data_IF_532416022180
#
_entry.id   IF_532416022180
#
_cell.length_a   1.000
_cell.length_b   1.000
_cell.length_c   1.000
_cell.angle_alpha   90.00
_cell.angle_beta   90.00
_cell.angle_gamma   90.00
#
_symmetry.space_group_name_H-M   'P 1'
#
loop_
_entity.id
_entity.type
_entity.pdbx_description
1 polymer ?
#
# COMPACT_ATOMS: atom_id res chain seq x y z
N UNK A 1 -25.44 5.87 -14.59
CA UNK A 1 -25.52 4.08 -14.59
C UNK A 1 -24.21 4.30 -13.27
N UNK A 2 -24.52 3.35 -12.22
CA UNK A 2 -24.26 3.28 -11.09
C UNK A 2 -23.30 1.78 -10.91
N UNK A 3 -21.72 1.69 -10.39
CA UNK A 3 -20.98 0.49 -10.30
C UNK A 3 -22.14 -0.53 -10.09
N UNK A 4 -23.04 -0.69 -9.19
CA UNK A 4 -23.70 -1.82 -9.51
C UNK A 4 -24.48 -2.05 -10.50
N UNK A 5 -24.99 -1.35 -11.57
CA UNK A 5 -25.77 -1.28 -12.40
C UNK A 5 -24.95 -1.79 -13.71
N UNK A 6 -23.33 -1.70 -13.87
CA UNK A 6 -22.48 -1.61 -14.44
C UNK A 6 -21.80 -3.54 -14.10
N UNK A 7 -21.46 -3.59 -12.70
CA UNK A 7 -21.03 -5.41 -12.32
C UNK A 7 -22.13 -6.08 -12.48
N UNK A 8 -23.59 -5.75 -12.94
CA UNK A 8 -24.79 -6.56 -13.32
C UNK A 8 -24.89 -6.91 -14.98
N UNK A 9 -24.09 -5.72 -15.55
CA UNK A 9 -24.55 -6.10 -17.22
C UNK A 9 -22.96 -7.18 -17.65
N UNK A 10 -21.70 -6.67 -16.96
CA UNK A 10 -20.38 -7.03 -17.50
C UNK A 10 -20.32 -8.49 -17.48
N UNK A 11 -19.90 -9.00 -18.32
CA UNK A 11 -20.10 -10.54 -18.62
C UNK A 11 -18.04 -10.82 -17.89
N UNK A 12 -18.42 -12.30 -17.68
CA UNK A 12 -16.91 -12.68 -17.13
C UNK A 12 -15.93 -13.07 -18.60
N UNK A 13 -16.20 -12.71 -19.30
CA UNK A 13 -15.31 -12.60 -20.71
C UNK A 13 -14.62 -11.06 -20.51
N UNK A 14 -15.22 -10.47 -20.30
CA UNK A 14 -14.46 -8.79 -20.17
C UNK A 14 -14.38 -8.73 -19.12
N UNK A 15 -14.82 -9.41 -18.16
CA UNK A 15 -13.95 -8.94 -16.82
C UNK A 15 -12.13 -10.11 -17.48
N UNK A 16 -12.52 -10.66 -17.66
CA UNK A 16 -11.30 -11.18 -17.80
C UNK A 16 -10.05 -10.66 -19.06
N UNK A 17 -10.91 -10.24 -19.91
CA UNK A 17 -10.59 -9.13 -21.07
C UNK A 17 -9.51 -7.74 -19.83
N UNK A 18 -10.65 -7.40 -19.30
CA UNK A 18 -10.12 -6.34 -18.27
C UNK A 18 -8.83 -6.66 -17.30
N UNK A 19 -8.46 -7.80 -16.73
CA UNK A 19 -7.29 -8.42 -16.20
C UNK A 19 -6.50 -8.99 -17.14
N UNK A 20 -6.57 -9.51 -18.14
CA UNK A 20 -5.26 -9.19 -19.22
C UNK A 20 -4.51 -8.46 -19.58
N UNK A 21 -5.66 -7.38 -19.84
CA UNK A 21 -5.09 -6.17 -20.15
C UNK A 21 -4.28 -5.40 -18.82
N UNK A 22 -4.79 -5.47 -17.95
CA UNK A 22 -4.29 -4.62 -16.72
C UNK A 22 -2.90 -5.84 -16.49
N UNK A 23 -3.07 -7.06 -16.88
CA UNK A 23 -1.16 -7.56 -16.85
C UNK A 23 -0.77 -7.17 -17.33
N UNK A 24 -0.99 -6.84 -19.16
CA UNK A 24 0.16 -6.49 -19.89
C UNK A 24 0.13 -4.71 -19.94
N UNK A 25 -0.65 -4.50 -19.69
CA UNK A 25 -0.83 -2.62 -19.57
C UNK A 25 0.15 -1.89 -17.98
N UNK A 26 -0.51 -2.67 -17.09
CA UNK A 26 -0.48 -2.32 -15.64
C UNK A 26 -1.56 -1.84 -14.86
N UNK A 27 -2.31 -1.66 -13.74
CA UNK A 27 -3.26 -0.98 -13.59
C UNK A 27 -4.25 0.14 -13.94
N UNK A 28 -5.15 0.02 -14.07
CA UNK A 28 -5.82 0.95 -14.70
C UNK A 28 -6.01 2.24 -13.60
N UNK A 29 -5.90 3.72 -14.49
CA UNK A 29 -5.52 4.92 -13.40
C UNK A 29 -4.23 4.89 -12.77
N UNK A 30 -4.06 6.06 -11.68
CA UNK A 30 -2.82 6.44 -11.00
C UNK A 30 -2.62 5.56 -10.00
N UNK A 31 -3.53 4.39 -9.75
CA UNK A 31 -3.02 3.67 -9.00
C UNK A 31 -1.36 2.97 -9.12
N UNK A 32 -0.72 2.63 -10.18
CA UNK A 32 0.44 2.32 -10.82
C UNK A 32 1.75 3.44 -10.61
N UNK A 33 0.95 4.72 -10.63
CA UNK A 33 2.03 6.06 -10.59
C UNK A 33 2.17 5.90 -8.46
N UNK A 34 0.91 6.00 -7.85
CA UNK A 34 0.93 6.13 -6.57
C UNK A 34 1.38 5.12 -5.90
N UNK A 35 1.61 4.12 -6.29
CA UNK A 35 2.58 2.88 -6.16
C UNK A 35 4.49 2.93 -6.18
N UNK A 36 4.39 3.35 -7.33
CA UNK A 36 5.65 3.49 -7.59
C UNK A 36 6.33 4.45 -7.28
N UNK A 37 5.79 5.58 -6.88
CA UNK A 37 6.11 7.16 -5.86
C UNK A 37 6.10 6.38 -4.17
N UNK A 38 5.32 5.54 -3.62
CA UNK A 38 5.51 5.12 -2.60
C UNK A 38 6.90 4.12 -2.18
N UNK A 39 6.97 3.29 -3.69
CA UNK A 39 8.04 2.68 -3.13
C UNK A 39 9.95 3.29 -3.17
N UNK A 40 9.42 4.43 -4.13
CA UNK A 40 10.45 5.51 -4.07
C UNK A 40 10.56 6.44 -2.84
N UNK A 41 9.68 6.90 -2.29
CA UNK A 41 10.14 7.39 -1.04
C UNK A 41 10.12 6.53 0.06
N UNK A 42 9.76 5.15 -0.01
CA UNK A 42 10.38 3.81 0.92
C UNK A 42 11.37 3.83 0.57
N UNK A 43 12.19 3.51 -0.37
CA UNK A 43 13.24 3.34 -0.88
C UNK A 43 14.38 4.57 -0.35
N UNK A 44 14.45 5.86 -0.80
CA UNK A 44 14.90 6.64 0.10
C UNK A 44 14.86 6.82 1.40
N UNK A 45 14.21 6.72 2.07
CA UNK A 45 14.18 6.87 4.06
C UNK A 45 15.36 5.53 3.98
N UNK A 46 14.86 4.22 3.42
CA UNK A 46 15.69 3.30 3.66
C UNK A 46 17.44 3.59 3.57
N UNK A 47 17.60 4.37 2.07
CA UNK A 47 19.21 4.45 1.79
C UNK A 47 19.52 5.32 2.67
N UNK A 48 18.78 6.39 3.27
CA UNK A 48 18.98 7.56 4.16
C UNK A 48 19.65 7.28 5.47
N UNK A 49 18.84 6.17 6.22
CA UNK A 49 19.25 5.41 7.03
C UNK A 49 20.23 4.22 7.25
N UNK A 50 20.26 3.77 6.08
CA UNK A 50 21.78 3.16 5.69
C UNK A 50 22.86 3.44 5.93
N UNK A 51 23.19 4.96 5.01
CA UNK A 51 24.42 6.13 5.40
C UNK A 51 24.36 6.37 6.04
N UNK A 52 23.08 7.25 7.28
CA UNK A 52 23.29 7.81 8.40
C UNK A 52 23.96 6.33 9.10
N UNK A 53 23.61 4.99 9.20
CA UNK A 53 23.68 3.77 9.96
C UNK A 53 25.42 3.76 9.79
N UNK A 54 26.10 4.44 8.16
CA UNK A 54 27.23 3.63 8.08
C UNK A 54 28.00 4.63 8.65
N UNK A 55 27.67 6.17 9.08
CA UNK A 55 28.53 7.10 8.95
C UNK A 55 28.09 7.47 10.55
N UNK A 56 27.24 7.02 10.97
CA UNK A 56 26.97 7.15 12.42
C UNK A 56 27.04 5.53 14.14
N UNK A 57 28.00 5.68 13.84
CA UNK A 57 28.78 4.00 14.19
C UNK A 57 29.54 4.45 15.67
N UNK A 58 29.19 5.55 16.47
CA UNK A 58 29.36 5.31 17.80
C UNK A 58 28.37 5.90 18.67
N UNK A 59 28.33 5.33 19.79
CA UNK A 59 27.18 5.08 20.89
C UNK A 59 27.08 6.37 21.06
N UNK A 60 27.81 7.20 20.94
CA UNK A 60 27.54 8.71 21.66
C UNK A 60 26.77 9.27 20.59
N UNK A 61 26.67 8.94 19.28
CA UNK A 61 26.42 9.80 18.98
C UNK A 61 25.58 8.61 17.48
N UNK A 62 24.56 8.64 17.38
CA UNK A 62 23.85 7.45 16.68
C UNK A 62 23.30 8.06 15.58
N UNK A 63 22.82 7.35 14.86
CA UNK A 63 22.02 7.53 13.60
C UNK A 63 21.25 8.99 13.82
N UNK A 64 20.94 10.01 13.18
CA UNK A 64 19.77 10.35 13.60
C UNK A 64 18.67 10.64 12.57
N UNK A 65 18.69 9.55 11.94
CA UNK A 65 17.87 9.52 10.90
C UNK A 65 17.22 7.92 11.32
N UNK A 66 15.56 8.79 11.27
CA UNK A 66 14.52 7.68 12.05
C UNK A 66 14.59 5.95 11.14
N UNK A 67 14.24 4.64 11.23
CA UNK A 67 14.48 3.85 10.88
C UNK A 67 12.92 4.42 9.71
N UNK A 68 13.18 3.53 8.50
CA UNK A 68 12.30 4.06 7.20
C UNK A 68 11.16 3.27 7.64
N UNK A 69 9.64 3.82 7.67
CA UNK A 69 8.08 3.93 7.47
C UNK A 69 7.44 3.24 7.15
N UNK A 70 6.53 2.05 6.55
CA UNK A 70 6.11 1.98 4.93
C UNK A 70 4.65 2.96 5.15
N UNK A 71 5.06 3.42 4.26
CA UNK A 71 3.45 4.52 3.30
C UNK A 71 2.39 3.87 3.18
N UNK A 72 1.17 4.34 3.94
CA UNK A 72 0.07 3.92 3.73
C UNK A 72 -0.30 3.77 2.46
N UNK A 73 -0.60 2.94 1.75
CA UNK A 73 -1.42 2.63 0.23
C UNK A 73 -2.54 3.24 0.27
N UNK A 74 -2.75 4.56 -0.99
CA UNK A 74 -4.39 4.80 -0.90
C UNK A 74 -5.34 3.80 -1.12
N UNK A 75 -5.54 2.23 -1.39
CA UNK A 75 -5.98 1.32 -1.35
C UNK A 75 -6.58 0.95 0.70
N UNK A 76 -5.03 1.10 1.49
CA UNK A 76 -5.52 0.86 2.73
C UNK A 76 -6.21 1.75 3.41
N UNK A 77 -6.27 3.02 2.94
CA UNK A 77 -7.13 4.19 3.53
C UNK A 77 -8.84 3.94 3.80
N UNK A 78 -9.01 3.10 2.87
CA UNK A 78 -10.87 2.68 3.11
C UNK A 78 -10.71 1.07 3.75
N UNK A 79 -9.68 0.53 4.00
CA UNK A 79 -9.77 -0.18 4.77
C UNK A 79 -10.36 -0.47 6.62
N UNK A 80 -10.62 0.43 6.73
CA UNK A 80 -11.21 0.82 8.26
C UNK A 80 -12.60 0.67 8.35
N UNK A 81 -13.18 -0.72 8.63
CA UNK A 81 -14.70 -0.42 9.37
C UNK A 81 -15.12 -1.77 9.90
N UNK A 82 -14.43 -3.09 9.59
CA UNK A 82 -14.94 -4.14 10.32
C UNK A 82 -13.81 -5.02 11.02
N UNK A 83 -13.10 -4.54 12.20
CA UNK A 83 -12.28 -5.22 12.73
C UNK A 83 -12.69 -4.36 14.41
N UNK A 84 -13.20 -4.04 14.82
CA UNK A 84 -13.98 -3.69 16.36
C UNK A 84 -15.26 -3.98 16.72
N UNK A 85 -15.67 -4.70 16.16
CA UNK A 85 -17.06 -5.37 16.62
C UNK A 85 -17.13 -6.84 16.89
N UNK A 86 -16.43 -7.57 17.55
CA UNK A 86 -16.38 -9.40 17.51
C UNK A 86 -15.17 -9.42 18.37
N UNK A 87 -16.06 -9.75 19.78
CA UNK A 87 -15.52 -10.61 20.83
C UNK A 87 -14.78 -9.99 22.35
N UNK A 88 -15.71 -9.10 22.89
CA UNK A 88 -15.61 -9.67 24.37
C UNK A 88 -17.03 -10.55 24.78
N UNK A 89 -17.75 -11.80 24.90
CA UNK A 89 -18.48 -12.42 25.17
C UNK A 89 -17.66 -13.71 25.88
N UNK A 90 -17.36 -14.25 26.88
CA UNK A 90 -16.99 -15.21 27.88
C UNK A 90 -15.72 -14.55 28.67
N UNK A 91 -16.29 -14.79 29.78
CA UNK A 91 -16.52 -15.90 30.45
C UNK A 91 -16.17 -16.23 32.14
N UNK A 92 -16.57 -16.22 33.26
CA UNK A 92 -15.98 -16.52 34.66
C UNK A 92 -16.83 -16.23 35.41
#
# INVERSE_FOLDING_TARGET
MTVGELLTRIDARELTEWQAYELVYGPLGPAYEREMLALAVEGEQRTHHLMGAAHFTDDKHPNPIDPPERIARPSEWFTHRNQDDDGEAGGG
#
